data_IF_753152095961
#
_entry.id   IF_753152095961
#
_cell.length_a   1.000
_cell.length_b   1.000
_cell.length_c   1.000
_cell.angle_alpha   90.00
_cell.angle_beta   90.00
_cell.angle_gamma   90.00
#
_symmetry.space_group_name_H-M   'P 1'
#
loop_
_entity.id
_entity.type
_entity.pdbx_description
1 polymer ?
#
# COMPACT_ATOMS: atom_id res chain seq x y z
N UNK A 1 -14.19 -55.69 -2.33
CA UNK A 1 -13.28 -55.42 -3.37
C UNK A 1 -14.05 -55.14 -4.84
N UNK A 2 -14.83 -54.38 -5.20
CA UNK A 2 -15.28 -54.67 -6.35
C UNK A 2 -14.58 -53.12 -7.65
N UNK A 3 -13.75 -53.17 -7.88
CA UNK A 3 -12.83 -52.17 -9.46
C UNK A 3 -14.19 -51.81 -9.94
N UNK A 4 -14.51 -50.51 -10.23
CA UNK A 4 -15.58 -50.06 -10.81
C UNK A 4 -15.00 -49.97 -12.72
N UNK A 5 -15.93 -50.50 -13.36
CA UNK A 5 -15.71 -50.78 -14.37
C UNK A 5 -15.18 -49.39 -15.11
N UNK A 6 -14.07 -49.57 -16.03
CA UNK A 6 -13.76 -48.33 -17.43
C UNK A 6 -14.33 -48.21 -18.13
N UNK A 7 -15.09 -47.04 -18.28
CA UNK A 7 -15.72 -46.28 -20.23
C UNK A 7 -14.36 -45.67 -20.29
N UNK A 8 -13.75 -46.44 -21.65
CA UNK A 8 -12.97 -45.70 -22.49
C UNK A 8 -13.29 -44.18 -22.85
N UNK A 9 -12.53 -43.45 -23.01
CA UNK A 9 -12.77 -41.55 -23.98
C UNK A 9 -11.66 -41.39 -23.87
N UNK A 10 -11.92 -41.03 -25.91
CA UNK A 10 -10.87 -40.43 -26.84
C UNK A 10 -11.10 -39.58 -26.40
N UNK A 11 -9.77 -38.82 -25.98
CA UNK A 11 -9.67 -36.96 -26.30
C UNK A 11 -9.27 -36.49 -24.89
N UNK A 12 -7.93 -36.32 -24.72
CA UNK A 12 -7.60 -35.66 -23.08
C UNK A 12 -8.16 -34.30 -22.94
N UNK A 13 -9.53 -34.54 -21.95
CA UNK A 13 -9.84 -33.42 -21.05
C UNK A 13 -10.35 -33.96 -19.60
N UNK A 14 -9.79 -33.34 -18.87
CA UNK A 14 -10.03 -33.78 -16.82
C UNK A 14 -11.07 -34.52 -16.82
N UNK A 15 -11.30 -35.63 -15.93
CA UNK A 15 -12.39 -36.22 -15.32
C UNK A 15 -13.31 -35.22 -14.39
N UNK A 16 -13.98 -35.36 -15.26
CA UNK A 16 -15.57 -34.35 -14.13
C UNK A 16 -15.45 -35.50 -12.92
N UNK A 17 -15.14 -34.56 -11.65
CA UNK A 17 -15.56 -35.78 -10.43
C UNK A 17 -16.83 -35.27 -10.06
N UNK A 18 -17.87 -36.06 -9.73
CA UNK A 18 -19.00 -36.11 -9.60
C UNK A 18 -18.83 -36.25 -7.86
N UNK A 19 -18.74 -35.15 -7.04
CA UNK A 19 -18.88 -34.57 -5.55
C UNK A 19 -19.89 -35.40 -5.02
N UNK A 20 -21.28 -35.44 -5.77
CA UNK A 20 -22.46 -35.77 -4.77
C UNK A 20 -22.09 -37.19 -4.66
N UNK A 21 -21.41 -37.91 -5.36
CA UNK A 21 -20.79 -39.27 -5.12
C UNK A 21 -19.74 -39.62 -4.47
N UNK A 22 -18.87 -38.93 -3.87
CA UNK A 22 -17.80 -38.70 -2.92
C UNK A 22 -18.18 -39.18 -1.34
N UNK A 23 -18.00 -40.59 -1.35
CA UNK A 23 -18.20 -40.63 0.22
C UNK A 23 -16.97 -40.85 0.80
N UNK A 24 -16.55 -39.33 1.09
CA UNK A 24 -15.66 -38.99 1.96
C UNK A 24 -15.65 -39.73 3.48
N UNK A 25 -14.93 -40.68 4.29
CA UNK A 25 -15.15 -41.26 5.22
C UNK A 25 -13.95 -39.78 6.22
N UNK A 26 -15.16 -39.03 7.20
CA UNK A 26 -13.70 -38.57 8.17
C UNK A 26 -13.70 -39.22 9.38
N UNK A 27 -12.09 -39.53 8.82
CA UNK A 27 -11.59 -39.85 10.59
C UNK A 27 -11.39 -39.18 11.21
N UNK A 28 -12.20 -39.41 12.66
CA UNK A 28 -12.57 -38.36 13.56
C UNK A 28 -10.87 -38.07 14.50
N UNK A 29 -9.61 -39.00 13.78
CA UNK A 29 -8.60 -38.60 14.29
C UNK A 29 -7.25 -37.73 13.55
N UNK A 30 -8.10 -37.38 12.61
CA UNK A 30 -7.52 -36.28 11.52
C UNK A 30 -7.35 -34.98 11.79
N UNK A 31 -5.94 -34.73 12.94
CA UNK A 31 -5.51 -33.81 13.20
C UNK A 31 -6.18 -32.46 12.30
N UNK A 32 -6.11 -32.43 10.97
CA UNK A 32 -6.24 -31.12 9.90
C UNK A 32 -7.76 -30.65 10.25
N UNK A 33 -9.08 -31.43 10.63
CA UNK A 33 -10.40 -31.23 11.09
C UNK A 33 -10.57 -30.60 11.94
N UNK A 34 -9.66 -31.28 13.13
CA UNK A 34 -9.87 -30.42 14.52
C UNK A 34 -9.49 -28.84 14.21
N UNK A 35 -8.77 -28.55 13.35
CA UNK A 35 -8.32 -27.24 13.56
C UNK A 35 -9.31 -26.40 12.88
N UNK A 36 -10.78 -26.91 12.13
CA UNK A 36 -11.56 -25.98 11.38
C UNK A 36 -12.55 -25.75 12.28
N UNK A 37 -12.97 -26.60 13.70
CA UNK A 37 -13.80 -26.39 14.22
C UNK A 37 -13.65 -24.89 15.16
N UNK A 38 -12.64 -24.64 15.49
CA UNK A 38 -12.36 -23.72 16.14
C UNK A 38 -12.35 -22.12 15.23
N UNK A 39 -11.99 -22.69 13.67
CA UNK A 39 -12.30 -21.21 13.00
C UNK A 39 -13.01 -20.65 12.00
N UNK A 40 -14.08 -22.09 12.39
CA UNK A 40 -15.17 -21.68 11.79
C UNK A 40 -16.62 -20.65 12.75
N UNK A 41 -15.96 -19.80 12.83
CA UNK A 41 -16.72 -18.47 13.37
C UNK A 41 -17.87 -18.39 13.20
N UNK A 42 -19.38 -18.07 13.26
CA UNK A 42 -20.29 -17.91 12.62
C UNK A 42 -20.00 -16.68 12.20
N UNK A 43 -21.08 -16.79 10.45
CA UNK A 43 -20.77 -15.19 9.55
C UNK A 43 -21.71 -14.21 10.56
N UNK A 44 -20.83 -12.92 10.70
CA UNK A 44 -20.97 -11.99 11.76
C UNK A 44 -22.51 -11.46 11.23
N UNK A 45 -23.09 -11.59 12.34
CA UNK A 45 -24.66 -10.78 12.61
C UNK A 45 -24.76 -9.23 11.79
N UNK A 46 -25.72 -9.00 11.14
CA UNK A 46 -26.12 -7.98 10.52
C UNK A 46 -25.56 -6.65 11.21
N UNK A 47 -26.23 -6.57 12.94
CA UNK A 47 -25.93 -5.43 13.81
C UNK A 47 -23.98 -5.30 13.88
N UNK A 48 -23.68 -6.17 14.06
CA UNK A 48 -22.16 -6.49 13.85
C UNK A 48 -21.32 -6.19 12.96
N UNK A 49 -21.61 -6.65 11.46
CA UNK A 49 -21.58 -6.06 10.31
C UNK A 49 -21.68 -4.20 10.35
N UNK A 50 -22.95 -3.61 10.98
CA UNK A 50 -23.70 -2.50 10.88
C UNK A 50 -22.76 -1.80 11.97
N UNK A 51 -22.36 -2.21 12.94
CA UNK A 51 -21.51 -1.78 14.19
C UNK A 51 -20.85 -0.52 13.62
N UNK A 52 -21.37 0.85 14.31
CA UNK A 52 -19.92 1.73 14.39
C UNK A 52 -18.75 1.67 14.70
N UNK A 53 -17.77 1.69 14.43
CA UNK A 53 -16.39 1.81 14.61
C UNK A 53 -15.83 2.81 15.30
N UNK A 54 -15.80 3.06 16.37
CA UNK A 54 -14.96 4.51 16.50
C UNK A 54 -13.71 4.94 15.81
N UNK A 55 -13.50 6.20 15.48
CA UNK A 55 -12.50 6.19 14.53
C UNK A 55 -10.75 6.22 14.88
N UNK A 56 -10.33 5.30 14.39
CA UNK A 56 -9.03 4.47 14.96
C UNK A 56 -8.05 5.81 14.89
N UNK A 57 -8.34 6.72 14.44
CA UNK A 57 -7.08 7.84 14.20
C UNK A 57 -7.64 9.29 14.66
N UNK A 58 -7.15 9.72 15.37
CA UNK A 58 -7.40 10.81 16.42
C UNK A 58 -7.94 12.32 16.04
N UNK A 59 -9.06 12.18 15.13
CA UNK A 59 -10.38 12.74 15.07
C UNK A 59 -11.36 12.51 15.96
N UNK A 60 -11.31 11.48 16.88
CA UNK A 60 -12.39 11.54 17.89
C UNK A 60 -11.88 11.82 19.40
N UNK A 61 -11.69 12.51 19.68
CA UNK A 61 -10.65 13.20 21.30
C UNK A 61 -11.61 12.98 22.11
N UNK A 62 -12.12 11.88 22.46
CA UNK A 62 -12.80 11.44 23.97
C UNK A 62 -11.77 10.86 24.86
N UNK A 63 -10.70 10.90 25.42
CA UNK A 63 -10.78 10.54 26.96
C UNK A 63 -10.18 9.44 27.58
N UNK A 64 -10.01 8.38 26.29
CA UNK A 64 -9.79 7.36 27.09
C UNK A 64 -8.24 6.80 25.89
N UNK A 65 -7.14 6.85 26.73
CA UNK A 65 -6.18 6.80 26.50
C UNK A 65 -5.32 5.35 26.34
N UNK A 66 -6.63 4.08 26.45
CA UNK A 66 -6.43 3.00 26.84
C UNK A 66 -5.77 2.18 25.53
N UNK A 67 -6.26 2.90 24.71
CA UNK A 67 -6.22 1.81 22.77
C UNK A 67 -5.21 2.82 22.20
N UNK A 68 -3.87 3.48 22.70
CA UNK A 68 -2.98 3.89 22.29
C UNK A 68 -2.23 3.23 20.76
N UNK A 69 -2.02 3.99 19.42
CA UNK A 69 -1.82 3.16 18.21
C UNK A 69 -1.08 1.84 18.41
N UNK A 70 -0.37 1.92 19.50
CA UNK A 70 0.71 1.14 19.90
C UNK A 70 0.45 0.14 20.64
N UNK A 71 -1.01 -0.14 21.04
CA UNK A 71 -1.21 -1.43 22.17
C UNK A 71 -1.85 -2.03 20.69
N UNK A 72 -2.56 -1.40 19.53
CA UNK A 72 -3.57 -2.53 18.43
C UNK A 72 -2.57 -3.15 17.69
N UNK A 73 -2.98 -5.01 18.40
CA UNK A 73 -1.80 -5.84 17.73
C UNK A 73 -2.30 -5.49 16.04
N UNK A 74 -3.23 -5.45 15.58
CA UNK A 74 -3.37 -5.09 13.91
C UNK A 74 -2.90 -3.97 13.80
N UNK A 75 -2.55 -3.00 14.12
CA UNK A 75 -2.01 -1.65 13.52
C UNK A 75 -0.75 -1.69 13.51
N UNK A 76 0.10 -2.84 14.48
CA UNK A 76 1.36 -3.06 14.61
C UNK A 76 1.82 -4.36 13.35
N UNK A 77 1.02 -4.92 13.55
CA UNK A 77 0.86 -5.69 12.13
C UNK A 77 0.85 -4.95 10.55
N UNK A 78 0.63 -3.48 10.34
CA UNK A 78 0.14 -2.55 9.44
C UNK A 78 1.85 -2.04 8.80
N UNK A 79 2.92 -2.31 9.98
CA UNK A 79 4.31 -1.48 10.08
C UNK A 79 5.22 -2.94 10.10
N UNK A 80 4.50 -4.18 9.70
CA UNK A 80 6.00 -5.37 9.83
C UNK A 80 6.66 -5.04 8.83
N UNK A 81 6.24 -4.95 7.57
CA UNK A 81 7.14 -4.11 6.63
C UNK A 81 7.85 -3.06 6.33
N UNK A 82 7.69 -2.23 7.56
CA UNK A 82 8.30 -0.84 7.85
C UNK A 82 9.89 -1.04 8.19
N UNK A 83 10.54 -0.43 7.54
CA UNK A 83 12.16 -0.77 8.05
C UNK A 83 12.39 -0.03 9.21
N UNK A 84 13.52 -0.60 10.49
CA UNK A 84 13.66 0.12 11.08
C UNK A 84 14.33 1.78 10.99
N UNK A 85 13.86 2.77 11.98
CA UNK A 85 14.14 4.42 10.89
C UNK A 85 15.61 4.45 11.31
N UNK A 86 16.22 3.22 12.04
CA UNK A 86 17.78 3.80 12.53
C UNK A 86 18.69 2.96 10.96
N UNK A 87 17.71 2.30 10.13
CA UNK A 87 18.83 1.73 9.07
C UNK A 87 18.12 2.36 8.02
N UNK A 88 17.14 2.81 8.22
CA UNK A 88 16.27 3.10 6.93
C UNK A 88 15.40 4.35 7.22
N UNK A 89 16.09 5.64 7.54
CA UNK A 89 15.09 7.13 7.45
C UNK A 89 14.19 7.27 6.64
N UNK A 90 12.88 7.67 6.64
CA UNK A 90 11.95 8.13 5.76
C UNK A 90 12.66 9.24 5.03
N UNK A 91 12.32 8.90 3.79
CA UNK A 91 13.35 9.72 2.81
C UNK A 91 12.03 11.08 1.85
N UNK A 92 10.68 11.10 2.55
CA UNK A 92 9.74 11.57 1.87
C UNK A 92 9.30 12.69 2.61
N UNK A 93 9.82 12.78 4.35
CA UNK A 93 9.38 13.54 4.81
C UNK A 93 9.74 15.36 4.03
N UNK A 94 9.13 16.05 4.80
CA UNK A 94 8.54 17.68 3.89
C UNK A 94 10.33 18.14 4.09
N UNK A 95 10.97 18.31 5.39
CA UNK A 95 11.83 18.57 5.93
C UNK A 95 13.37 18.02 4.75
N UNK A 96 13.28 16.83 4.17
CA UNK A 96 13.98 15.99 3.41
C UNK A 96 14.06 16.25 2.33
N UNK A 97 12.58 16.74 1.77
CA UNK A 97 12.40 17.00 0.58
C UNK A 97 12.75 18.50 0.07
N UNK A 98 12.40 19.58 1.20
CA UNK A 98 12.79 20.52 1.18
C UNK A 98 14.43 21.50 0.94
N UNK A 99 15.31 20.52 1.52
CA UNK A 99 16.85 20.47 1.72
C UNK A 99 17.31 19.89 0.28
N UNK A 100 16.74 18.82 0.02
CA UNK A 100 17.31 18.40 -1.11
C UNK A 100 16.94 19.39 -2.53
N UNK A 101 15.76 19.99 -2.59
CA UNK A 101 15.24 21.03 -3.25
C UNK A 101 15.90 22.38 -3.33
N UNK A 102 16.33 22.96 -1.73
CA UNK A 102 17.54 23.79 -1.94
C UNK A 102 18.36 23.56 -2.42
N UNK A 103 19.00 22.66 -2.77
CA UNK A 103 20.26 22.08 -3.12
C UNK A 103 20.05 22.09 -5.04
N UNK A 104 18.57 21.88 -5.44
CA UNK A 104 18.86 21.50 -7.21
C UNK A 104 18.29 22.79 -7.80
N UNK A 105 19.42 23.69 -8.01
CA UNK A 105 19.71 24.73 -8.30
C UNK A 105 18.62 24.95 -10.06
N UNK A 106 18.48 23.97 -10.54
CA UNK A 106 17.61 23.48 -12.12
C UNK A 106 16.15 24.11 -11.65
N UNK A 107 15.90 23.28 -10.17
CA UNK A 107 14.56 23.35 -9.78
C UNK A 107 14.05 24.39 -9.28
N UNK A 108 15.00 25.05 -8.83
CA UNK A 108 14.74 26.54 -8.02
C UNK A 108 14.48 27.48 -9.12
N UNK A 109 14.96 27.47 -10.59
CA UNK A 109 15.12 28.28 -11.46
C UNK A 109 13.74 28.37 -12.36
N UNK A 110 13.36 26.94 -12.28
CA UNK A 110 12.20 26.60 -12.70
C UNK A 110 11.00 27.56 -11.72
N UNK A 111 11.30 27.32 -10.69
CA UNK A 111 10.10 27.81 -9.88
C UNK A 111 10.37 29.29 -9.85
N UNK A 112 11.35 29.92 -10.20
CA UNK A 112 11.89 31.54 -10.44
C UNK A 112 10.99 32.08 -11.64
N UNK A 113 11.82 31.04 -13.07
CA UNK A 113 11.42 31.45 -14.04
C UNK A 113 9.94 31.95 -14.30
N UNK A 114 9.75 33.00 -15.19
CA UNK A 114 8.19 33.72 -15.68
C UNK A 114 7.63 32.49 -16.78
N UNK A 115 8.37 31.77 -17.16
CA UNK A 115 7.67 30.85 -18.61
C UNK A 115 7.24 29.50 -18.08
N UNK A 116 7.93 29.01 -16.68
CA UNK A 116 7.79 27.77 -15.68
C UNK A 116 7.14 28.19 -14.71
N UNK A 117 7.56 28.97 -13.84
CA UNK A 117 7.24 28.84 -12.35
C UNK A 117 5.58 28.78 -12.33
N UNK A 118 4.97 29.36 -12.96
CA UNK A 118 3.20 28.30 -12.96
C UNK A 118 3.26 26.91 -12.81
N UNK A 119 3.82 26.79 -13.54
CA UNK A 119 3.81 24.68 -13.23
C UNK A 119 4.54 24.05 -12.20
N UNK A 120 5.81 25.35 -11.78
CA UNK A 120 6.54 24.66 -10.65
C UNK A 120 6.28 26.10 -9.38
N UNK A 121 4.94 25.38 -9.14
CA UNK A 121 4.91 26.37 -7.80
C UNK A 121 5.24 26.07 -6.61
N UNK A 122 5.67 27.26 -5.93
CA UNK A 122 6.10 27.07 -4.62
C UNK A 122 4.51 26.93 -3.55
N UNK A 123 4.89 25.94 -2.39
CA UNK A 123 3.30 25.54 -1.66
C UNK A 123 3.83 25.81 0.05
N UNK A 124 3.50 25.96 0.50
CA UNK A 124 3.76 25.59 2.19
C UNK A 124 2.69 24.57 2.79
N UNK A 125 3.24 23.74 2.66
CA UNK A 125 2.90 22.08 3.36
C UNK A 125 4.06 21.58 4.70
N UNK A 126 3.42 21.60 5.75
CA UNK A 126 3.94 21.16 6.91
C UNK A 126 4.93 22.29 7.51
N UNK A 127 3.86 23.30 6.92
CA UNK A 127 5.03 24.56 7.39
C UNK A 127 6.07 25.01 6.63
N UNK A 128 6.80 24.38 5.95
CA UNK A 128 8.22 24.39 4.70
C UNK A 128 6.99 24.69 3.51
N UNK A 129 8.72 25.30 3.04
CA UNK A 129 8.01 25.71 1.54
C UNK A 129 8.91 24.80 0.40
N UNK A 130 8.18 24.10 -0.33
CA UNK A 130 8.26 22.64 -1.17
C UNK A 130 7.75 23.26 -2.43
N UNK A 131 8.02 22.67 -3.82
CA UNK A 131 8.21 22.99 -5.12
C UNK A 131 7.20 21.78 -5.37
N UNK A 132 6.50 22.28 -5.77
CA UNK A 132 5.10 21.23 -6.57
C UNK A 132 5.56 21.22 -7.98
N UNK A 133 4.68 20.44 -9.12
CA UNK A 133 4.82 20.26 -10.54
C UNK A 133 2.97 20.27 -10.62
N UNK A 134 2.48 21.23 -11.47
CA UNK A 134 1.04 20.82 -12.18
C UNK A 134 0.87 20.94 -13.53
N UNK A 135 0.99 19.44 -14.19
CA UNK A 135 0.59 19.13 -15.21
C UNK A 135 -0.17 20.07 -16.25
N UNK A 136 -1.46 20.18 -15.59
CA UNK A 136 -2.44 21.32 -16.13
C UNK A 136 -2.21 22.35 -15.45
N UNK A 137 -2.42 23.53 -16.25
CA UNK A 137 -2.80 25.38 -15.54
C UNK A 137 -4.24 25.12 -15.34
N UNK A 138 -4.83 24.86 -15.92
CA UNK A 138 -6.26 24.69 -15.98
C UNK A 138 -6.83 23.91 -14.57
N UNK A 139 -6.23 23.16 -13.71
CA UNK A 139 -6.49 22.29 -13.09
C UNK A 139 -5.72 22.59 -11.85
N UNK A 140 -5.66 23.51 -10.73
CA UNK A 140 -5.20 24.01 -9.98
C UNK A 140 -4.88 23.49 -8.90
N UNK A 141 -6.26 22.32 -8.24
CA UNK A 141 -6.19 21.24 -7.53
C UNK A 141 -5.40 20.20 -7.59
N UNK A 142 -4.64 19.76 -9.05
CA UNK A 142 -4.31 18.44 -9.16
C UNK A 142 -2.68 18.91 -9.58
N UNK A 143 -1.99 19.32 -8.36
CA UNK A 143 -0.48 19.24 -7.96
C UNK A 143 0.53 17.55 -7.48
N UNK A 144 1.17 18.27 -7.94
CA UNK A 144 2.25 16.88 -6.85
C UNK A 144 3.51 17.77 -6.35
N UNK A 145 3.84 16.76 -5.21
CA UNK A 145 5.58 17.80 -4.74
C UNK A 145 6.56 17.06 -5.73
N UNK A 146 7.25 17.88 -6.09
CA UNK A 146 8.67 17.47 -7.12
C UNK A 146 9.75 16.72 -6.16
N UNK A 147 9.83 15.77 -6.88
CA UNK A 147 11.18 14.76 -6.13
C UNK A 147 12.16 15.41 -6.82
N UNK A 148 13.33 16.19 -5.91
CA UNK A 148 14.77 16.31 -6.71
C UNK A 148 15.58 14.42 -6.94
N UNK A 149 16.14 14.86 -7.96
CA UNK A 149 16.67 13.77 -8.45
C UNK A 149 17.26 12.67 -7.70
N UNK A 150 18.56 13.42 -6.44
CA UNK A 150 18.67 12.87 -5.70
C UNK A 150 17.96 12.37 -4.65
N UNK A 151 16.69 12.10 -4.49
CA UNK A 151 15.84 11.57 -3.74
C UNK A 151 15.10 10.62 -4.41
N UNK A 152 14.98 10.08 -5.90
CA UNK A 152 14.24 9.04 -6.52
C UNK A 152 14.90 8.27 -6.01
N UNK A 153 16.18 7.52 -6.17
CA UNK A 153 16.57 6.65 -5.82
C UNK A 153 16.00 5.65 -4.78
N UNK A 154 16.59 6.98 -3.05
CA UNK A 154 15.81 6.28 -1.97
C UNK A 154 14.99 6.28 -1.71
N UNK A 155 13.86 7.27 -2.65
CA UNK A 155 12.33 6.94 -1.99
C UNK A 155 11.98 6.02 -2.83
N UNK A 156 11.99 5.13 -3.98
CA UNK A 156 11.99 4.27 -4.80
C UNK A 156 12.46 2.70 -3.91
N UNK A 157 13.45 2.97 -3.23
CA UNK A 157 14.14 1.82 -2.26
C UNK A 157 13.14 1.84 -0.90
N UNK A 158 12.55 2.61 -0.76
CA UNK A 158 11.91 3.01 0.95
C UNK A 158 10.75 2.29 0.03
N UNK A 159 9.79 2.74 -0.89
CA UNK A 159 8.46 2.19 -1.10
C UNK A 159 8.52 0.82 -1.45
N UNK A 160 9.73 0.29 -2.26
CA UNK A 160 9.42 -1.15 -2.42
C UNK A 160 9.49 -1.61 -1.08
N UNK A 161 10.22 -1.72 -0.18
CA UNK A 161 10.37 -2.01 1.92
C UNK A 161 9.54 -2.34 2.13
N UNK A 162 8.71 -0.71 2.09
CA UNK A 162 7.25 -0.43 2.88
C UNK A 162 6.18 -0.95 2.76
N UNK A 163 6.17 -1.59 1.05
CA UNK A 163 4.53 -1.89 0.82
C UNK A 163 4.94 -3.23 0.28
N UNK A 164 6.11 -3.89 0.46
CA UNK A 164 6.36 -5.79 0.80
C UNK A 164 6.89 -6.07 -0.48
N UNK A 165 7.62 -5.27 -0.89
CA UNK A 165 8.32 -5.91 -2.14
C UNK A 165 7.48 -5.86 -3.67
N UNK A 166 6.59 -4.65 -3.72
CA UNK A 166 5.44 -5.16 -4.58
C UNK A 166 6.26 -4.76 -5.91
N UNK A 167 5.24 -5.26 -7.16
CA UNK A 167 5.97 -5.23 -8.20
C UNK A 167 6.12 -3.78 -9.06
N UNK A 168 7.17 -3.67 -10.20
CA UNK A 168 7.39 -1.88 -10.45
C UNK A 168 6.12 -0.99 -11.25
N UNK A 169 5.12 -1.69 -11.59
CA UNK A 169 4.02 -1.14 -11.90
C UNK A 169 2.76 -0.43 -10.77
N UNK A 170 3.25 -1.19 -9.95
CA UNK A 170 2.69 -1.01 -8.50
C UNK A 170 3.49 0.12 -7.89
N UNK A 171 4.48 -0.12 -7.80
CA UNK A 171 5.39 1.16 -6.98
C UNK A 171 5.20 2.32 -8.04
N UNK A 172 5.56 2.60 -9.43
CA UNK A 172 5.71 3.81 -9.53
C UNK A 172 4.17 4.51 -9.53
N UNK A 173 2.67 3.19 -9.86
CA UNK A 173 1.43 3.90 -9.58
C UNK A 173 1.32 4.67 -8.55
N UNK A 174 1.66 3.90 -6.88
CA UNK A 174 2.09 4.81 -5.86
C UNK A 174 2.52 5.58 -5.72
N UNK A 175 4.06 5.84 -5.90
CA UNK A 175 4.71 7.19 -6.39
C UNK A 175 4.23 8.35 -6.89
N UNK A 176 3.32 8.55 -7.98
CA UNK A 176 3.12 9.09 -9.16
C UNK A 176 1.95 9.73 -8.10
N UNK A 177 1.11 9.12 -7.54
CA UNK A 177 -0.64 9.55 -6.96
C UNK A 177 0.24 11.12 -6.53
N UNK A 178 1.19 10.79 -5.62
CA UNK A 178 1.95 12.19 -4.38
C UNK A 178 2.87 13.20 -5.41
N UNK A 179 4.15 12.07 -5.74
CA UNK A 179 5.16 12.54 -5.94
C UNK A 179 5.33 12.75 -7.83
N UNK A 180 6.03 13.98 -7.93
CA UNK A 180 6.38 13.92 -9.70
C UNK A 180 7.80 14.16 -9.55
N UNK A 181 8.49 13.39 -10.35
CA UNK A 181 9.47 13.50 -10.97
C UNK A 181 10.19 13.26 -12.67
N UNK A 182 10.98 13.85 -12.47
CA UNK A 182 11.46 13.47 -14.47
C UNK A 182 12.05 11.97 -14.46
N UNK A 183 10.98 11.35 -15.90
CA UNK A 183 11.58 10.17 -15.66
C UNK A 183 11.61 9.09 -15.36
N UNK A 184 10.74 9.27 -14.06
CA UNK A 184 10.66 8.09 -12.76
C UNK A 184 10.22 7.04 -13.50
N UNK A 185 9.35 6.60 -14.25
CA UNK A 185 8.68 5.17 -15.01
C UNK A 185 10.30 4.37 -15.52
N UNK A 186 11.43 5.18 -15.65
CA UNK A 186 12.56 4.19 -15.92
C UNK A 186 13.49 3.72 -14.94
N UNK A 187 13.24 4.68 -13.44
CA UNK A 187 14.04 4.35 -12.58
C UNK A 187 13.39 3.77 -11.82
N UNK A 188 12.02 3.18 -11.49
CA UNK A 188 11.28 2.11 -10.72
C UNK A 188 11.53 0.90 -11.90
#
# INVERSE_FOLDING_TARGET
MEKPSEGKSLLSKGKLIAFDKLNVKMDPKDEMYSFEEEVLLPPPSEAECNRTFRCMFACCRDGDHGHGAIKNDEMLESFLNHPPLEVMPNPITMANIQQHQLQDVALIQKSQNAATWAQYPIMQIDNRNVICYRADLNKPNKWRIHLPETLIAPVIVWYHLVLGHQGTTSLYNTIVRQFYAPALKRKV
#
